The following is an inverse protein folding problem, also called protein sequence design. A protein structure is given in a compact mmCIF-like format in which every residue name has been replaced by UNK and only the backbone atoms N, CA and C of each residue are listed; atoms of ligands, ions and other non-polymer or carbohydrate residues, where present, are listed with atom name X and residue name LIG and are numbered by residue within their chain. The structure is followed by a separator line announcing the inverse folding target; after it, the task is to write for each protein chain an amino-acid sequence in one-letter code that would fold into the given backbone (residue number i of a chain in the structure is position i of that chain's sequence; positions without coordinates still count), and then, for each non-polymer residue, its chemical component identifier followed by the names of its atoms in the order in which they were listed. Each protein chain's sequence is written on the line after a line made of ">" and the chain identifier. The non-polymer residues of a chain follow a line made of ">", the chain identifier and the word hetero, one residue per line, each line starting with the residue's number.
data_IF_098895963569
#
_entry.id   IF_098895963569
#
_cell.length_a   1.000
_cell.length_b   1.000
_cell.length_c   1.000
_cell.angle_alpha   90.00
_cell.angle_beta   90.00
_cell.angle_gamma   90.00
#
_symmetry.space_group_name_H-M   'P 1'
#
loop_
_entity.id
_entity.type
_entity.pdbx_description
1 polymer ?
#
# COMPACT_ATOMS: atom_id res chain seq x y z
N UNK A 1 8.61 -0.37 5.63
CA UNK A 1 7.26 0.19 5.58
C UNK A 1 7.12 0.08 7.44
N UNK A 2 6.92 -1.22 7.93
CA UNK A 2 6.96 -1.22 9.28
C UNK A 2 7.20 -0.23 10.33
N UNK A 3 8.87 0.32 9.68
CA UNK A 3 9.67 1.32 11.00
C UNK A 3 8.83 2.47 10.22
N UNK A 4 8.14 2.62 8.93
CA UNK A 4 7.71 4.43 8.81
C UNK A 4 6.18 4.02 9.56
N UNK A 5 5.76 3.27 9.27
CA UNK A 5 3.94 3.36 9.92
C UNK A 5 3.98 3.38 11.42
N UNK A 6 5.19 2.53 11.93
CA UNK A 6 5.94 2.01 13.24
C UNK A 6 6.25 4.11 13.50
N UNK A 7 6.67 5.32 13.00
CA UNK A 7 6.91 6.40 13.17
C UNK A 7 5.67 7.40 13.08
N UNK A 8 4.42 7.10 12.67
CA UNK A 8 3.29 7.89 12.29
C UNK A 8 2.15 7.06 13.25
N UNK A 9 2.37 8.67 14.89
CA UNK A 9 1.35 7.93 15.97
C UNK A 9 -0.03 7.97 15.43
N UNK A 10 -0.71 6.46 15.29
CA UNK A 10 -2.04 6.30 14.36
C UNK A 10 -2.83 7.10 16.20
N UNK A 11 -2.42 8.09 16.58
CA UNK A 11 -3.14 8.31 17.91
C UNK A 11 -4.15 9.69 18.16
N UNK A 12 -4.26 10.14 16.87
CA UNK A 12 -5.39 11.21 16.70
C UNK A 12 -6.30 11.15 15.24
N UNK A 13 -7.40 10.87 14.90
CA UNK A 13 -8.55 11.28 13.43
C UNK A 13 -7.29 11.81 12.81
N UNK A 14 -6.83 13.04 12.57
CA UNK A 14 -5.48 13.77 11.70
C UNK A 14 -4.72 12.76 11.71
N UNK A 15 -3.69 11.89 12.74
CA UNK A 15 -2.77 11.30 12.20
C UNK A 15 -3.56 9.97 11.30
N UNK A 16 -4.38 9.17 11.73
CA UNK A 16 -4.77 8.73 10.63
C UNK A 16 -5.37 9.25 9.11
N UNK A 17 -5.98 10.00 9.32
CA UNK A 17 -6.43 10.85 7.54
C UNK A 17 -4.99 11.21 6.84
N UNK A 18 -3.91 11.43 8.11
CA UNK A 18 -2.68 11.63 7.15
C UNK A 18 -1.84 10.14 6.70
N UNK A 19 -1.71 9.40 7.53
CA UNK A 19 -1.60 7.43 7.09
C UNK A 19 -2.21 7.29 6.09
N UNK A 20 -3.75 7.88 5.81
CA UNK A 20 -4.41 7.16 4.77
C UNK A 20 -4.34 8.08 3.46
N UNK A 21 -3.81 9.12 3.65
CA UNK A 21 -3.14 10.13 2.38
C UNK A 21 -2.21 9.32 2.00
N UNK A 22 -1.35 9.15 2.34
CA UNK A 22 0.03 8.44 2.08
C UNK A 22 -0.25 7.58 1.43
N UNK A 23 -0.83 6.78 2.01
CA UNK A 23 -1.45 4.92 1.13
C UNK A 23 -2.01 5.39 0.11
N UNK A 24 -2.94 6.39 -0.35
CA UNK A 24 -3.55 6.75 -1.34
C UNK A 24 -2.76 6.98 -2.29
N UNK A 25 -1.54 8.01 -1.84
CA UNK A 25 -0.97 8.71 -2.78
C UNK A 25 0.25 7.55 -3.54
N UNK A 26 1.05 6.97 -2.95
CA UNK A 26 1.16 5.60 -3.27
C UNK A 26 0.25 4.86 -3.90
N UNK A 27 -0.63 4.09 -3.84
CA UNK A 27 -1.57 3.49 -4.32
C UNK A 27 -2.11 3.30 -5.34
N UNK A 28 -2.34 4.95 -5.48
CA UNK A 28 -2.74 5.48 -6.71
C UNK A 28 -1.99 5.09 -8.10
N UNK A 29 -0.63 5.45 -7.68
CA UNK A 29 0.33 5.34 -8.84
C UNK A 29 0.48 3.75 -8.89
N UNK A 30 0.84 3.10 -7.85
CA UNK A 30 0.80 1.33 -8.21
C UNK A 30 -0.30 0.65 -9.19
N UNK A 31 -1.80 1.29 -8.96
CA UNK A 31 -2.76 0.45 -9.21
C UNK A 31 -2.92 0.97 -10.87
N UNK A 32 -2.54 2.19 -11.03
CA UNK A 32 -2.12 2.84 -12.48
C UNK A 32 -0.51 2.31 -12.87
N UNK A 33 0.47 1.84 -12.36
CA UNK A 33 1.35 1.41 -13.03
C UNK A 33 0.70 -0.41 -13.36
N UNK A 34 0.41 -1.05 -12.29
CA UNK A 34 -0.12 -2.73 -12.52
C UNK A 34 -1.42 -2.64 -13.51
N UNK A 35 -2.09 -1.95 -13.62
CA UNK A 35 -2.81 -1.70 -14.97
C UNK A 35 -2.49 -1.53 -16.39
N UNK A 36 -0.86 -0.91 -16.50
CA UNK A 36 -0.28 -1.62 -17.42
C UNK A 36 1.08 -2.57 -17.44
N UNK A 37 1.37 -3.34 -16.20
CA UNK A 37 2.42 -4.29 -16.61
C UNK A 37 1.72 -4.81 -15.29
N UNK A 38 0.84 -6.14 -15.84
CA UNK A 38 0.60 -7.17 -14.55
C UNK A 38 1.40 -7.95 -14.04
N UNK A 39 1.62 -8.82 -12.45
CA UNK A 39 2.19 -9.59 -12.04
C UNK A 39 1.93 -10.81 -13.15
N UNK A 40 1.87 -11.15 -14.37
CA UNK A 40 1.44 -12.18 -14.74
C UNK A 40 -0.09 -12.66 -14.49
N UNK A 41 0.37 -14.17 -14.55
CA UNK A 41 -0.98 -15.07 -14.00
C UNK A 41 -1.62 -14.87 -12.76
N UNK A 42 -0.85 -14.55 -11.68
CA UNK A 42 -1.60 -14.10 -10.79
C UNK A 42 -2.52 -13.01 -10.59
N UNK A 43 -2.11 -12.02 -11.65
CA UNK A 43 -2.84 -10.94 -12.19
C UNK A 43 -3.25 -10.02 -10.69
N UNK A 44 -3.72 -8.26 -11.25
CA UNK A 44 -2.70 -7.42 -10.60
C UNK A 44 -3.75 -7.72 -9.08
N UNK A 45 -3.11 -6.77 -7.91
CA UNK A 45 -3.26 -6.77 -6.53
C UNK A 45 -4.68 -6.23 -6.71
N UNK A 46 -5.43 -6.66 -5.67
CA UNK A 46 -6.80 -5.58 -5.42
C UNK A 46 -6.49 -4.04 -5.57
N UNK A 47 -7.74 -3.52 -5.86
CA UNK A 47 -7.80 -2.07 -5.81
C UNK A 47 -8.16 -1.65 -4.51
N UNK A 48 -7.61 -0.73 -3.73
CA UNK A 48 -7.89 -0.05 -2.60
C UNK A 48 -7.37 1.13 -2.42
N UNK A 49 -7.65 1.85 -3.14
CA UNK A 49 -7.38 3.20 -3.12
C UNK A 49 -9.44 3.85 -3.13
N UNK A 50 -10.16 3.12 -3.67
CA UNK A 50 -11.72 3.46 -3.39
C UNK A 50 -11.91 2.88 -1.88
N UNK A 51 -11.43 2.20 -1.33
CA UNK A 51 -11.66 1.76 0.62
C UNK A 51 -10.81 3.23 1.08
N UNK A 52 -9.86 3.69 0.89
CA UNK A 52 -9.22 4.40 1.19
C UNK A 52 -9.76 5.87 1.19
N UNK A 53 -10.27 6.55 -0.46
CA UNK A 53 -11.38 7.09 -0.19
C UNK A 53 -12.24 7.42 0.55
N UNK A 54 -13.50 6.40 0.54
CA UNK A 54 -14.29 6.62 1.34
C UNK A 54 -13.85 6.47 3.10
N UNK A 55 -12.81 5.88 3.54
CA UNK A 55 -12.36 6.47 4.94
C UNK A 55 -11.83 7.60 4.92
N UNK A 56 -11.27 8.62 3.78
CA UNK A 56 -10.93 9.68 4.12
C UNK A 56 -12.24 10.74 3.98
N UNK A 57 -13.07 10.55 3.15
CA UNK A 57 -14.51 11.06 3.22
C UNK A 57 -15.16 11.44 4.49
N UNK A 58 -15.00 9.67 5.27
CA UNK A 58 -15.82 9.27 6.59
C UNK A 58 -15.77 10.61 7.44
N UNK A 59 -14.14 10.50 7.58
CA UNK A 59 -12.86 11.52 7.93
C UNK A 59 -13.11 12.90 7.94
N UNK A 60 -13.85 13.13 6.97
CA UNK A 60 -13.72 14.91 6.45
C UNK A 60 -12.56 15.04 5.97
N UNK A 61 -11.96 14.49 5.67
CA UNK A 61 -10.43 14.53 5.02
C UNK A 61 -10.56 14.29 3.57
N UNK A 62 -9.94 15.44 2.54
CA UNK A 62 -9.52 15.39 0.94
C UNK A 62 -8.26 14.33 0.78
N UNK A 63 -8.53 13.77 -0.30
CA UNK A 63 -7.55 12.78 -0.57
C UNK A 63 -6.24 13.65 -1.99
N UNK A 64 -4.98 13.77 -0.82
CA UNK A 64 -3.91 14.20 -2.06
C UNK A 64 -3.56 13.58 -2.94
N UNK A 65 -3.05 14.56 -4.23
CA UNK A 65 -2.47 14.13 -5.42
C UNK A 65 -1.45 12.59 -5.32
N UNK A 66 -1.71 12.02 -6.47
CA UNK A 66 -1.06 10.95 -6.17
C UNK A 66 0.39 11.21 -6.70
N UNK A 67 1.36 10.28 -6.19
CA UNK A 67 2.76 10.81 -6.25
C UNK A 67 3.54 10.45 -8.04
N UNK A 68 4.60 10.69 -7.97
CA UNK A 68 5.28 10.49 -9.66
C UNK A 68 4.61 9.62 -9.84
N UNK A 69 4.17 8.84 -11.49
CA UNK A 69 3.59 7.87 -11.43
C UNK A 69 4.70 7.02 -11.73
N UNK A 70 4.50 5.75 -11.55
CA UNK A 70 5.50 4.48 -11.66
C UNK A 70 5.32 3.57 -12.71
N UNK A 71 6.65 3.46 -13.36
CA UNK A 71 6.96 2.27 -14.47
C UNK A 71 7.47 1.31 -14.19
N UNK A 72 6.66 0.39 -14.28
CA UNK A 72 7.04 -1.21 -13.84
C UNK A 72 7.65 -1.87 -15.49
N UNK A 73 8.88 -2.83 -15.73
CA UNK A 73 9.68 -2.94 -16.48
C UNK A 73 9.27 -4.76 -17.03
N UNK A 74 8.09 -5.02 -16.79
CA UNK A 74 7.59 -6.53 -16.94
C UNK A 74 7.39 -7.21 -15.37
N UNK A 75 6.98 -8.20 -16.08
CA UNK A 75 6.58 -9.33 -14.86
C UNK A 75 6.91 -9.19 -13.48
N UNK A 76 8.34 -9.22 -13.81
CA UNK A 76 9.03 -9.61 -12.63
C UNK A 76 9.34 -8.44 -11.59
N UNK A 77 9.68 -7.06 -11.93
CA UNK A 77 9.08 -6.10 -11.71
C UNK A 77 7.89 -5.89 -10.32
N UNK A 78 6.63 -6.19 -11.76
CA UNK A 78 5.74 -6.09 -11.22
C UNK A 78 5.04 -7.41 -9.70
N UNK A 79 5.66 -8.49 -9.70
CA UNK A 79 5.95 -9.25 -8.66
C UNK A 79 6.04 -8.78 -7.76
N UNK A 80 7.78 -7.80 -7.95
CA UNK A 80 8.54 -7.04 -6.84
C UNK A 80 7.61 -6.26 -6.13
N UNK A 81 6.73 -5.24 -6.73
CA UNK A 81 5.79 -3.94 -6.04
C UNK A 81 4.65 -4.93 -5.73
N UNK A 82 4.17 -5.88 -6.47
CA UNK A 82 2.94 -6.62 -5.51
C UNK A 82 3.08 -6.85 -4.37
N UNK A 83 4.65 -7.47 -4.05
CA UNK A 83 5.15 -8.36 -3.17
C UNK A 83 5.14 -6.74 -1.92
N UNK A 84 5.58 -5.65 -2.44
CA UNK A 84 5.44 -4.57 -1.39
C UNK A 84 4.43 -3.80 -1.01
N UNK A 85 3.15 -4.20 -1.81
CA UNK A 85 2.01 -3.40 -1.59
C UNK A 85 1.21 -4.53 -0.66
N UNK A 86 1.01 -5.64 -1.34
CA UNK A 86 0.34 -6.95 -0.46
C UNK A 86 0.89 -7.55 0.88
N UNK A 87 2.27 -6.95 1.10
CA UNK A 87 3.07 -7.42 2.20
C UNK A 87 2.63 -6.15 3.45
N UNK A 88 2.32 -5.06 2.77
CA UNK A 88 2.33 -3.72 3.80
C UNK A 88 1.02 -3.99 4.17
N UNK A 89 -0.14 -5.13 3.69
CA UNK A 89 -1.40 -4.96 5.06
C UNK A 89 -1.15 -6.33 5.84
N UNK A 90 -0.20 -6.41 5.76
CA UNK A 90 -0.13 -7.63 7.12
C UNK A 90 -0.17 -6.70 9.09
N UNK A 91 0.29 -5.30 8.55
CA UNK A 91 0.13 -4.25 9.54
C UNK A 91 -1.15 -4.18 10.44
N UNK A 92 -2.50 -4.18 9.10
CA UNK A 92 -3.42 -3.55 9.25
C UNK A 92 -4.10 -4.24 10.03
N UNK A 93 -4.09 -4.76 10.45
CA UNK A 93 -5.07 -6.10 11.74
C UNK A 93 -4.33 -5.17 12.95
N UNK A 94 -2.89 -4.90 13.35
CA UNK A 94 -2.56 -4.51 13.82
C UNK A 94 -3.01 -2.76 14.73
N UNK A 95 -2.72 -2.42 13.67
CA UNK A 95 -3.28 -0.92 12.98
C UNK A 95 -4.75 -0.74 13.82
N UNK A 96 -5.72 -1.48 13.25
CA UNK A 96 -7.08 -2.16 13.34
C UNK A 96 -7.53 -1.96 14.85
N UNK A 97 -6.74 -2.78 15.50
CA UNK A 97 -6.63 -3.37 16.87
C UNK A 97 -6.47 -1.81 18.06
N UNK A 98 -5.01 -1.63 17.69
CA UNK A 98 -4.49 -0.28 18.43
C UNK A 98 -5.88 0.90 18.80
N UNK A 99 -6.44 1.12 17.13
CA UNK A 99 -7.44 2.19 17.17
C UNK A 99 -8.34 1.85 17.81
N UNK A 100 -9.25 0.32 17.74
CA UNK A 100 -9.98 0.17 18.43
C UNK A 100 -9.55 0.24 20.19
N UNK A 101 -8.56 -0.03 20.31
CA UNK A 101 -8.49 0.28 21.99
C UNK A 101 -7.90 1.75 22.75
N UNK A 102 -7.70 2.35 21.28
CA UNK A 102 -8.11 3.93 22.03
C UNK A 102 -9.33 4.64 22.01
N UNK A 103 -10.39 3.90 21.12
CA UNK A 103 -11.35 4.20 21.38
C UNK A 103 -11.83 5.40 19.66
N UNK A 104 -11.05 5.11 19.12
CA UNK A 104 -11.04 5.76 17.55
C UNK A 104 -11.44 4.76 16.74
N UNK A 105 -12.75 4.22 16.57
CA UNK A 105 -13.48 3.70 15.93
C UNK A 105 -13.75 4.54 14.12
N UNK A 106 -14.43 3.72 13.80
CA UNK A 106 -14.94 4.39 11.67
C UNK A 106 -13.52 4.22 11.06
N UNK A 107 -13.94 4.44 9.62
CA UNK A 107 -13.11 4.44 8.59
C UNK A 107 -12.07 3.65 8.49
N UNK A 108 -12.62 1.78 8.84
CA UNK A 108 -11.55 0.83 9.12
C UNK A 108 -11.63 0.27 7.48
N UNK A 109 -12.63 0.42 6.22
CA UNK A 109 -12.82 -0.23 4.87
C UNK A 109 -11.25 -0.66 4.47
N UNK A 110 -10.05 0.02 4.93
CA UNK A 110 -8.92 -0.09 3.98
C UNK A 110 -8.05 -0.93 5.12
N UNK A 111 -8.38 -1.06 6.24
CA UNK A 111 -7.59 -1.37 7.85
C UNK A 111 -8.15 -2.84 7.08
N UNK A 112 -9.56 -3.30 7.24
CA UNK A 112 -10.42 -4.09 7.71
C UNK A 112 -10.25 -5.27 6.17
N UNK A 113 -9.76 -4.62 4.99
CA UNK A 113 -9.76 -5.46 3.62
C UNK A 113 -9.20 -6.64 3.67
N UNK A 114 -10.10 -7.96 3.40
CA UNK A 114 -9.69 -8.70 3.12
C UNK A 114 -8.62 -9.92 1.84
N UNK A 115 -9.27 -8.82 0.76
CA UNK A 115 -8.54 -9.66 -0.19
C UNK A 115 -7.15 -9.20 -0.32
N UNK A 116 -6.61 -8.02 0.24
CA UNK A 116 -4.90 -8.07 0.12
C UNK A 116 -4.73 -9.11 1.07
N UNK A 117 -4.35 -9.41 2.17
CA UNK A 117 -3.98 -10.62 2.86
C UNK A 117 -3.90 -11.73 1.88
N UNK A 118 -5.36 -12.17 1.10
CA UNK A 118 -5.40 -13.35 0.18
C UNK A 118 -4.57 -13.34 -0.36
N UNK A 119 -4.57 -12.44 -1.54
CA UNK A 119 -3.94 -11.95 -2.54
C UNK A 119 -2.29 -12.14 -2.27
N UNK A 120 -1.87 -11.71 -1.01
CA UNK A 120 -0.51 -11.65 -0.42
C UNK A 120 0.15 -13.28 -0.33
N UNK A 121 -1.21 -14.24 0.06
CA UNK A 121 -0.80 -15.73 0.57
C UNK A 121 -0.36 -16.39 -1.28
N UNK A 122 -1.53 -16.13 -1.84
CA UNK A 122 -1.05 -16.49 -3.65
C UNK A 122 -0.10 -15.94 -4.28
N UNK A 123 0.60 -14.61 -3.98
CA UNK A 123 1.71 -14.16 -4.25
C UNK A 123 2.85 -14.82 -3.92
N UNK A 124 3.24 -15.23 -2.57
CA UNK A 124 4.04 -16.49 -1.70
C UNK A 124 4.31 -17.39 -2.81
N UNK A 125 2.75 -18.07 -3.07
CA UNK A 125 3.17 -19.17 -3.01
C UNK A 125 3.50 -19.18 -4.78
N UNK A 126 3.53 -17.94 -5.51
CA UNK A 126 4.01 -17.79 -7.04
C UNK A 126 5.19 -18.31 -6.94
N UNK A 127 5.62 -16.67 -5.53
CA UNK A 127 7.36 -16.51 -6.00
C UNK A 127 8.27 -18.00 -5.13
N UNK A 128 7.59 -18.72 -4.63
CA UNK A 128 8.04 -19.63 -3.93
C UNK A 128 8.33 -20.98 -5.10
N UNK A 129 7.03 -21.01 -6.38
CA UNK A 129 6.85 -21.78 -6.99
C UNK A 129 8.45 -22.24 -7.69
N UNK A 130 8.30 -23.51 -7.82
CA UNK A 130 9.71 -24.10 -9.21
C UNK A 130 9.68 -23.68 -10.21
N UNK A 131 8.18 -23.70 -10.30
CA UNK A 131 8.11 -23.01 -12.18
C UNK A 131 8.28 -21.59 -12.16
N UNK A 132 8.09 -20.73 -10.95
CA UNK A 132 8.36 -19.12 -11.02
C UNK A 132 9.71 -18.69 -11.73
N UNK A 133 9.91 -18.34 -13.08
CA UNK A 133 11.10 -17.86 -13.96
C UNK A 133 11.54 -16.33 -14.12
N UNK A 134 10.82 -15.74 -13.00
CA UNK A 134 10.72 -14.70 -13.08
C UNK A 134 12.38 -14.14 -12.20
N UNK A 135 12.89 -12.81 -13.14
CA UNK A 135 14.22 -12.53 -12.71
C UNK A 135 14.12 -12.45 -11.17
N UNK A 136 15.40 -12.81 -10.48
CA UNK A 136 15.04 -12.31 -8.87
C UNK A 136 15.64 -10.75 -8.78
N UNK A 137 16.69 -10.47 -9.56
CA UNK A 137 16.91 -8.88 -9.81
C UNK A 137 15.70 -7.95 -10.07
N UNK A 138 14.73 -8.61 -11.11
CA UNK A 138 14.00 -7.57 -11.79
C UNK A 138 12.79 -7.90 -10.30
N UNK A 139 12.41 -8.45 -9.93
CA UNK A 139 11.74 -8.98 -8.14
C UNK A 139 12.56 -7.62 -7.30
N UNK A 140 13.53 -8.04 -7.01
CA UNK A 140 14.08 -6.78 -6.47
C UNK A 140 14.06 -5.46 -6.42
N UNK A 141 13.92 -4.96 -8.06
CA UNK A 141 14.36 -4.10 -8.71
C UNK A 141 13.02 -3.03 -8.57
N UNK A 142 11.78 -4.19 -8.58
CA UNK A 142 10.52 -3.35 -8.54
C UNK A 142 9.67 -3.28 -7.13
N UNK A 143 10.78 -3.83 -6.29
CA UNK A 143 10.84 -3.95 -4.72
C UNK A 143 10.88 -2.71 -4.50
N UNK A 144 12.33 -2.31 -4.69
CA UNK A 144 12.58 -0.88 -4.46
C UNK A 144 12.46 0.23 -4.84
N UNK A 145 11.99 -0.03 -5.96
CA UNK A 145 10.71 0.88 -6.52
C UNK A 145 9.27 1.84 -5.68
N UNK A 146 8.73 0.23 -5.68
CA UNK A 146 7.42 0.58 -4.54
C UNK A 146 7.73 1.20 -3.24
N UNK A 147 9.02 0.99 -2.75
CA UNK A 147 9.23 1.11 -1.59
C UNK A 147 9.80 2.34 -1.41
N UNK A 148 10.27 3.29 -3.01
CA UNK A 148 10.88 4.48 -2.52
C UNK A 148 9.49 5.20 -2.97
N UNK A 149 8.86 4.89 -3.77
CA UNK A 149 7.08 5.48 -4.19
C UNK A 149 6.59 5.29 -2.88
N UNK A 150 6.59 4.60 -1.95
CA UNK A 150 5.84 4.74 -0.79
C UNK A 150 6.78 6.00 0.33
N UNK A 151 7.92 5.60 0.45
CA UNK A 151 8.50 6.11 1.30
C UNK A 151 8.36 8.28 1.04
N UNK A 152 8.40 8.50 -0.64
CA UNK A 152 8.06 9.30 -0.83
C UNK A 152 6.69 9.97 -0.57
N UNK A 153 5.40 9.55 -0.40
CA UNK A 153 4.09 9.98 -0.70
C UNK A 153 4.16 9.81 1.17
N UNK A 154 4.97 8.98 1.97
CA UNK A 154 5.11 9.43 3.35
C UNK A 154 5.70 11.15 4.13
N UNK A 155 6.65 10.97 3.33
CA UNK A 155 7.40 12.34 3.31
C UNK A 155 6.87 13.39 3.39
N UNK A 156 6.03 13.28 1.98
CA UNK A 156 5.52 14.87 1.42
C UNK A 156 3.97 14.92 2.35
N UNK A 157 3.71 14.47 2.83
CA UNK A 157 1.94 14.00 4.57
C UNK A 157 2.75 14.56 4.97
N UNK A 158 4.02 14.10 5.61
CA UNK A 158 4.67 14.85 6.66
C UNK A 158 5.28 16.22 6.47
N UNK A 159 5.28 16.86 5.41
CA UNK A 159 5.94 18.30 5.17
C UNK A 159 4.58 18.92 5.21
N UNK A 160 3.41 18.35 4.53
CA UNK A 160 2.33 19.04 4.82
C UNK A 160 1.47 19.39 6.23
N UNK A 161 1.84 18.14 7.23
CA UNK A 161 1.23 18.22 8.47
C UNK A 161 2.22 19.37 9.43
N UNK A 162 3.52 19.48 9.24
CA UNK A 162 4.18 20.54 9.39
C UNK A 162 4.21 21.90 8.85
N UNK A 163 3.61 22.32 7.99
CA UNK A 163 3.40 24.00 7.76
C UNK A 163 1.96 24.58 8.06
#
# INVERSE_FOLDING_TARGET
>A
LDRIAATMPLSSTGDYASFLGAQFAARAAMEDAFATTSPGKLGQPPQQTQLILADLAELGYAAPPPVSPLHLRGEAQALGAAWVVAGSSLGNRAMLAQRGKAGLGGAERFLSDPAMPAYFKRLLDVLESPANHASIEGVIDGAHEAFALFECAFAAQQLENAA
#
